data_IF_057600098658
#
_entry.id   IF_057600098658
#
_cell.length_a   1.000
_cell.length_b   1.000
_cell.length_c   1.000
_cell.angle_alpha   90.00
_cell.angle_beta   90.00
_cell.angle_gamma   90.00
#
_symmetry.space_group_name_H-M   'P 1'
#
loop_
_entity.id
_entity.type
_entity.pdbx_description
1 polymer ?
#
# COMPACT_ATOMS: atom_id res chain seq x y z
N UNK A 1 -21.02 -32.82 -15.03
CA UNK A 1 -19.72 -32.02 -15.70
C UNK A 1 -19.36 -31.34 -14.83
N UNK A 2 -18.21 -31.55 -14.13
CA UNK A 2 -17.20 -30.42 -13.43
C UNK A 2 -16.87 -29.28 -14.04
N UNK A 3 -17.13 -27.94 -14.35
CA UNK A 3 -16.60 -27.07 -15.14
C UNK A 3 -15.13 -27.08 -14.44
N UNK A 4 -14.25 -27.52 -14.60
CA UNK A 4 -12.47 -26.66 -14.12
C UNK A 4 -12.61 -25.43 -14.55
N UNK A 5 -12.34 -24.54 -13.88
CA UNK A 5 -12.03 -22.90 -13.63
C UNK A 5 -10.78 -22.41 -13.48
N UNK A 6 -10.58 -22.52 -14.94
CA UNK A 6 -8.91 -22.36 -14.60
C UNK A 6 -8.46 -20.76 -14.86
N UNK A 7 -7.80 -20.91 -13.38
CA UNK A 7 -7.80 -19.25 -12.87
C UNK A 7 -5.82 -19.37 -12.84
N UNK A 8 -5.39 -19.90 -13.51
CA UNK A 8 -3.22 -20.33 -13.66
C UNK A 8 -3.19 -18.92 -14.37
N UNK A 9 -3.98 -18.09 -15.50
CA UNK A 9 -3.80 -16.89 -15.75
C UNK A 9 -3.85 -16.10 -14.58
N UNK A 10 -4.44 -15.89 -13.79
CA UNK A 10 -5.11 -15.07 -12.75
C UNK A 10 -3.97 -15.05 -11.63
N UNK A 11 -3.31 -15.98 -11.65
CA UNK A 11 -1.84 -16.15 -10.45
C UNK A 11 -0.77 -15.61 -11.20
N UNK A 12 -0.58 -14.21 -11.44
CA UNK A 12 0.83 -13.45 -11.35
C UNK A 12 1.05 -13.24 -10.42
N UNK A 13 2.37 -13.51 -10.18
CA UNK A 13 3.11 -13.36 -8.94
C UNK A 13 4.01 -12.25 -9.42
N UNK A 14 3.61 -10.69 -10.08
CA UNK A 14 4.25 -9.96 -10.51
C UNK A 14 3.86 -8.92 -9.07
N UNK A 15 5.22 -8.34 -8.82
CA UNK A 15 4.96 -7.83 -7.68
C UNK A 15 5.08 -6.51 -8.04
N UNK A 16 4.15 -5.39 -7.04
CA UNK A 16 3.81 -3.88 -7.24
C UNK A 16 5.38 -3.34 -7.00
N UNK A 17 6.12 -2.38 -7.62
CA UNK A 17 7.02 -1.79 -7.01
C UNK A 17 6.49 -0.10 -6.64
N UNK A 18 6.95 0.32 -5.72
CA UNK A 18 6.53 1.73 -5.34
C UNK A 18 7.63 2.57 -5.53
N UNK A 19 7.69 3.62 -6.55
CA UNK A 19 8.83 4.79 -6.65
C UNK A 19 8.51 5.77 -4.99
N UNK A 20 8.54 5.81 -4.46
CA UNK A 20 8.48 7.26 -3.61
C UNK A 20 9.93 8.10 -3.96
N UNK A 21 11.04 8.27 -4.45
CA UNK A 21 11.71 9.40 -5.17
C UNK A 21 12.90 8.68 -6.19
N UNK A 22 13.22 9.81 -6.85
CA UNK A 22 14.14 9.49 -7.85
C UNK A 22 15.19 8.86 -7.10
N UNK A 23 15.11 7.33 -7.84
CA UNK A 23 16.50 6.37 -7.64
C UNK A 23 15.83 5.62 -6.07
N UNK A 24 14.50 5.83 -5.56
CA UNK A 24 14.18 5.38 -4.26
C UNK A 24 13.18 4.25 -4.60
N UNK A 25 13.43 3.29 -5.16
CA UNK A 25 12.27 2.27 -5.45
C UNK A 25 12.28 1.03 -4.82
N UNK A 26 10.96 0.76 -4.19
CA UNK A 26 10.71 -0.54 -3.06
C UNK A 26 9.68 -1.40 -3.85
N UNK A 27 10.02 -2.85 -3.93
CA UNK A 27 9.08 -3.45 -3.81
C UNK A 27 8.20 -3.56 -3.01
N UNK A 28 6.82 -3.64 -3.12
CA UNK A 28 6.00 -3.74 -2.36
C UNK A 28 5.58 -5.20 -1.94
N UNK A 29 5.87 -6.19 -0.70
CA UNK A 29 5.43 -6.95 0.18
C UNK A 29 3.75 -7.10 0.05
N UNK A 30 3.42 -7.71 -1.13
CA UNK A 30 2.29 -8.08 -1.50
C UNK A 30 1.87 -9.12 -1.04
N UNK A 31 2.20 -10.17 -0.19
CA UNK A 31 1.82 -11.51 0.08
C UNK A 31 0.94 -11.25 1.14
N UNK A 32 0.29 -12.27 0.75
CA UNK A 32 -1.32 -12.84 1.51
C UNK A 32 -1.06 -12.44 3.13
N UNK A 33 0.04 -12.46 3.83
CA UNK A 33 0.17 -12.22 5.33
C UNK A 33 0.84 -11.13 5.49
N UNK A 34 1.22 -10.35 5.07
CA UNK A 34 1.44 -9.20 4.70
C UNK A 34 0.03 -7.89 4.57
N UNK A 35 -0.94 -8.77 3.22
CA UNK A 35 -2.15 -7.67 3.33
C UNK A 35 -3.02 -7.81 4.40
N UNK A 36 -3.08 -9.34 5.02
CA UNK A 36 -4.43 -9.41 6.40
C UNK A 36 -3.83 -8.13 7.49
N UNK A 37 -2.29 -8.55 7.85
CA UNK A 37 -1.52 -7.85 8.93
C UNK A 37 -1.73 -6.05 8.69
N UNK A 38 -2.08 -5.82 7.63
CA UNK A 38 -2.07 -4.55 6.85
C UNK A 38 -3.87 -4.38 6.78
N UNK A 39 -4.49 -5.02 6.40
CA UNK A 39 -6.13 -5.19 6.50
C UNK A 39 -6.41 -5.00 8.35
N UNK A 40 -5.82 -5.28 9.39
CA UNK A 40 -5.56 -5.06 10.82
C UNK A 40 -5.45 -4.05 11.10
N UNK A 41 -4.31 -3.85 10.35
CA UNK A 41 -3.74 -2.31 11.13
C UNK A 41 -4.90 -1.40 10.85
N UNK A 42 -5.41 -1.10 9.70
CA UNK A 42 -6.59 -0.41 8.91
C UNK A 42 -7.78 -0.19 9.70
N UNK A 43 -8.23 -1.94 10.22
CA UNK A 43 -9.60 -1.74 10.51
C UNK A 43 -9.42 -1.38 11.99
N UNK A 44 -8.64 -1.61 12.89
CA UNK A 44 -8.42 -0.69 14.41
C UNK A 44 -8.22 0.71 14.17
N UNK A 45 -7.55 1.09 13.34
CA UNK A 45 -6.96 2.65 13.64
C UNK A 45 -7.11 4.16 12.77
N UNK A 46 -7.42 5.18 13.14
CA UNK A 46 -7.74 6.40 12.23
C UNK A 46 -6.91 5.82 10.97
N UNK A 47 -7.07 6.18 10.00
CA UNK A 47 -5.71 6.14 8.59
C UNK A 47 -5.56 8.19 8.57
N UNK A 48 -5.99 8.48 9.46
CA UNK A 48 -5.16 9.79 9.37
C UNK A 48 -4.20 10.23 10.25
N UNK A 49 -3.46 8.81 11.51
CA UNK A 49 -2.13 9.00 11.97
C UNK A 49 -1.20 8.46 11.56
N UNK A 50 -0.32 9.65 11.50
CA UNK A 50 1.42 9.26 10.76
C UNK A 50 1.85 7.92 11.22
N UNK A 51 1.45 7.48 12.70
CA UNK A 51 1.96 6.25 13.93
C UNK A 51 1.49 5.36 12.20
N UNK A 52 0.53 4.86 11.81
CA UNK A 52 0.26 3.99 10.94
C UNK A 52 0.75 3.61 9.63
N UNK A 53 0.76 5.15 8.80
CA UNK A 53 1.73 5.44 7.71
C UNK A 53 2.77 4.84 7.63
N UNK A 54 3.59 5.30 9.27
CA UNK A 54 4.82 4.20 8.93
C UNK A 54 4.95 3.15 8.99
N UNK A 55 4.22 2.35 9.96
CA UNK A 55 3.99 0.88 10.47
C UNK A 55 3.59 0.21 8.90
N UNK A 56 2.41 0.74 8.01
CA UNK A 56 2.54 0.41 6.43
C UNK A 56 3.52 0.32 5.59
N UNK A 57 4.12 1.65 5.73
CA UNK A 57 5.28 1.01 5.22
C UNK A 57 6.38 0.65 5.48
N UNK A 58 6.40 0.63 6.49
CA UNK A 58 7.46 -0.87 7.31
C UNK A 58 7.11 -2.05 6.95
N UNK A 59 6.04 -2.82 7.24
CA UNK A 59 5.24 -3.81 7.02
C UNK A 59 5.40 -4.25 5.41
N UNK A 60 5.57 -3.14 4.58
CA UNK A 60 5.11 -3.40 3.12
C UNK A 60 6.72 -3.05 2.01
N UNK A 61 6.99 -2.00 2.69
CA UNK A 61 8.56 -1.99 2.01
C UNK A 61 9.97 -1.92 2.72
N UNK A 62 9.66 -2.46 4.24
CA UNK A 62 10.73 -2.19 5.19
C UNK A 62 11.20 -1.10 6.02
N UNK A 63 11.53 -1.24 7.09
CA UNK A 63 11.85 -0.31 8.21
C UNK A 63 13.04 0.93 7.57
N UNK A 64 13.49 0.18 6.44
CA UNK A 64 14.64 1.30 5.81
C UNK A 64 13.88 2.75 4.97
N UNK A 65 12.84 1.87 3.98
CA UNK A 65 11.30 3.20 3.46
C UNK A 65 11.11 4.14 4.17
N UNK A 66 10.67 3.78 5.67
CA UNK A 66 10.34 4.70 6.74
C UNK A 66 11.16 5.37 7.15
N UNK A 67 12.84 5.46 7.28
CA UNK A 67 13.42 5.92 7.64
C UNK A 67 13.64 7.18 6.48
N UNK A 68 13.92 6.44 5.23
CA UNK A 68 13.73 7.78 3.99
C UNK A 68 12.81 8.34 3.65
N UNK A 69 11.61 8.38 4.31
CA UNK A 69 10.31 8.98 4.30
C UNK A 69 10.09 10.24 5.50
N UNK A 70 10.72 9.50 6.85
CA UNK A 70 10.54 10.20 7.56
C UNK A 70 11.90 11.49 7.42
N UNK A 71 12.98 10.97 7.00
CA UNK A 71 14.08 11.88 6.72
C UNK A 71 13.55 12.75 5.96
N UNK A 72 12.99 12.58 4.83
CA UNK A 72 12.20 13.72 3.74
C UNK A 72 11.39 14.89 4.08
N UNK A 73 11.01 15.06 5.55
CA UNK A 73 10.08 15.18 6.57
C UNK A 73 8.79 16.19 5.17
N UNK A 74 8.25 15.24 4.78
CA UNK A 74 7.26 14.95 4.26
C UNK A 74 6.02 15.60 4.51
N UNK A 75 5.25 16.54 3.88
CA UNK A 75 3.82 17.21 4.38
C UNK A 75 3.19 16.31 4.96
N UNK A 76 2.32 16.51 5.46
CA UNK A 76 0.74 14.88 6.12
C UNK A 76 0.37 14.71 4.53
N UNK A 77 0.07 15.30 3.63
CA UNK A 77 -0.61 15.03 2.67
C UNK A 77 0.38 14.49 1.37
N UNK A 78 1.75 14.35 1.98
CA UNK A 78 2.67 13.29 0.87
C UNK A 78 2.59 12.22 1.65
N UNK A 79 2.75 11.62 2.99
CA UNK A 79 2.59 10.88 3.76
C UNK A 79 1.02 9.80 3.29
N UNK A 80 0.29 10.89 3.14
CA UNK A 80 -1.23 10.00 2.45
C UNK A 80 -1.21 9.67 1.40
N UNK A 81 -0.19 9.90 0.59
CA UNK A 81 -0.02 9.72 -1.27
C UNK A 81 0.81 8.24 -0.36
N UNK A 82 1.66 8.13 -0.41
CA UNK A 82 2.48 6.91 0.13
C UNK A 82 1.76 6.46 0.70
N UNK A 83 0.92 6.38 1.54
CA UNK A 83 -0.18 4.91 1.85
C UNK A 83 -0.83 4.75 0.72
N UNK A 84 -1.79 5.79 0.07
CA UNK A 84 -2.53 5.15 -0.93
C UNK A 84 -2.10 4.95 -2.36
N UNK A 85 -0.40 5.11 -2.71
CA UNK A 85 0.31 4.05 -3.41
C UNK A 85 0.40 2.90 -2.87
N UNK A 86 0.95 2.70 -1.69
CA UNK A 86 0.76 1.43 -0.85
C UNK A 86 0.05 0.34 -1.14
N UNK A 87 -1.49 1.30 -0.93
CA UNK A 87 -2.55 0.47 -0.68
C UNK A 87 -2.92 0.15 -2.60
N UNK A 88 -2.65 1.12 -3.60
CA UNK A 88 -2.92 0.44 -4.87
C UNK A 88 -2.41 -0.65 -5.31
N UNK A 89 -0.92 -0.71 -4.64
CA UNK A 89 0.48 -1.75 -5.04
C UNK A 89 -0.46 -3.08 -4.60
N UNK A 90 -0.85 -2.89 -3.25
CA UNK A 90 -1.40 -4.32 -2.93
C UNK A 90 -2.41 -4.57 -3.04
N UNK A 91 -3.58 -4.06 -3.72
CA UNK A 91 -4.78 -4.30 -4.37
C UNK A 91 -5.09 -4.24 -5.91
N UNK A 92 -3.99 -4.07 -6.38
CA UNK A 92 -3.59 -4.12 -7.84
C UNK A 92 -4.15 -2.61 -8.43
N UNK A 93 -4.79 -2.23 -8.09
CA UNK A 93 -5.51 -0.66 -8.44
C UNK A 93 -4.44 0.45 -9.00
N UNK A 94 -4.78 1.11 -9.53
CA UNK A 94 -4.40 2.43 -9.74
C UNK A 94 -4.17 3.72 -8.87
N UNK A 95 -3.01 4.44 -8.03
CA UNK A 95 -2.70 5.26 -7.41
C UNK A 95 -4.50 5.95 -7.68
N UNK A 96 -4.83 6.60 -8.84
CA UNK A 96 -6.37 7.40 -8.77
C UNK A 96 -7.13 6.79 -8.49
N UNK A 97 -7.85 5.51 -8.48
CA UNK A 97 -8.85 4.46 -8.00
C UNK A 97 -8.39 4.40 -6.89
N UNK A 98 -7.46 4.37 -6.23
CA UNK A 98 -7.41 3.89 -4.35
C UNK A 98 -7.82 5.26 -4.00
N UNK A 99 -7.20 6.63 -4.64
CA UNK A 99 -7.34 7.78 -4.06
C UNK A 99 -8.80 8.56 -4.03
N UNK A 100 -9.30 8.02 -5.00
CA UNK A 100 -10.74 8.29 -5.09
C UNK A 100 -11.43 7.65 -4.22
N UNK A 101 -11.28 5.97 -4.23
CA UNK A 101 -12.10 5.48 -2.79
C UNK A 101 -11.65 6.11 -1.47
N UNK A 102 -10.56 6.53 -1.10
CA UNK A 102 -9.86 6.92 0.08
C UNK A 102 -10.68 8.22 0.23
N UNK A 103 -10.79 9.04 -0.64
CA UNK A 103 -11.67 10.69 -0.63
C UNK A 103 -12.31 9.80 -0.17
N UNK A 104 -13.81 9.19 -0.70
CA UNK A 104 -15.09 8.77 -0.56
C UNK A 104 -15.27 8.26 0.89
N UNK A 105 -13.95 7.72 1.01
CA UNK A 105 -14.71 6.59 2.86
C UNK A 105 -14.49 7.54 3.61
N UNK A 106 -13.05 8.86 3.15
CA UNK A 106 -12.74 9.41 4.23
C UNK A 106 -13.72 10.75 4.39
N UNK A 107 -14.60 10.90 3.79
CA UNK A 107 -15.98 11.78 3.33
C UNK A 107 -15.76 12.88 3.00
N UNK A 108 -14.51 13.22 2.37
CA UNK A 108 -13.97 14.77 1.66
C UNK A 108 -14.59 14.88 0.10
#
# INVERSE_FOLDING_TARGET
MSNIIDISSKLTNERPKLKLAEGKIYEIDDRKNTVIKLDSIMSEKDLNDVTNIDKMAELLLGGQAVKDINEMDLSMSAYQNIMIGLLAGITGDTFEVTEARFRKEAGI
#
